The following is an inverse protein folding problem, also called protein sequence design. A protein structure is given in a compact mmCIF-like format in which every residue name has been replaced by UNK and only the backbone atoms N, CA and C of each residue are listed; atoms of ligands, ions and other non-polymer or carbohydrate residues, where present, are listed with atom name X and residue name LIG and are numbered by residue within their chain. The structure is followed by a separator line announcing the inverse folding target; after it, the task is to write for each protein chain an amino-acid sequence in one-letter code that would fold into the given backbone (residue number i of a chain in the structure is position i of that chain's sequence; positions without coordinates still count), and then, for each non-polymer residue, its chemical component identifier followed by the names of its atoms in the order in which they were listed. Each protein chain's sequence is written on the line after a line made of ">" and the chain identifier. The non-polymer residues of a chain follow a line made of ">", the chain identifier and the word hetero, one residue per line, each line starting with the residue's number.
data_IF_981745719226
#
_entry.id   IF_981745719226
#
_cell.length_a   1.000
_cell.length_b   1.000
_cell.length_c   1.000
_cell.angle_alpha   90.00
_cell.angle_beta   90.00
_cell.angle_gamma   90.00
#
_symmetry.space_group_name_H-M   'P 1'
#
loop_
_entity.id
_entity.type
_entity.pdbx_description
1 polymer ?
#
# COMPACT_ATOMS: atom_id res chain seq x y z
N UNK A 1 4.04 9.93 -26.22
CA UNK A 1 5.18 10.00 -25.67
C UNK A 1 4.69 11.15 -25.47
N UNK A 2 4.50 12.35 -24.17
CA UNK A 2 4.62 13.71 -24.20
C UNK A 2 5.60 14.36 -24.42
N UNK A 3 7.06 14.11 -24.81
CA UNK A 3 8.50 14.42 -24.67
C UNK A 3 9.22 14.91 -23.80
N UNK A 4 8.88 14.24 -22.46
CA UNK A 4 9.66 15.17 -21.21
C UNK A 4 10.39 13.75 -20.98
N UNK A 5 11.58 13.52 -20.54
CA UNK A 5 12.44 12.96 -20.17
C UNK A 5 12.40 12.62 -18.49
N UNK A 6 12.64 11.57 -17.88
CA UNK A 6 12.12 11.26 -16.17
C UNK A 6 13.73 10.93 -15.99
N UNK A 7 14.20 11.76 -14.85
CA UNK A 7 15.31 11.93 -14.15
C UNK A 7 14.86 11.24 -12.66
N UNK A 8 15.29 10.37 -11.73
CA UNK A 8 15.13 10.07 -10.39
C UNK A 8 15.94 10.96 -9.59
N UNK A 9 15.55 11.09 -8.64
CA UNK A 9 16.08 12.20 -7.48
C UNK A 9 16.09 11.64 -6.20
N UNK A 10 17.61 11.36 -5.95
CA UNK A 10 17.47 10.59 -4.81
C UNK A 10 18.45 11.91 -4.12
N UNK A 11 18.87 11.46 -2.28
CA UNK A 11 19.01 12.78 -1.46
C UNK A 11 20.59 12.90 -1.31
N UNK A 12 21.13 11.86 -1.93
CA UNK A 12 22.48 11.60 -1.90
C UNK A 12 23.36 11.99 -3.42
N UNK A 13 23.45 13.60 -3.58
CA UNK A 13 23.84 13.82 -4.94
C UNK A 13 25.88 14.48 -3.73
N UNK A 14 26.28 13.05 -4.27
CA UNK A 14 28.19 13.38 -3.81
C UNK A 14 28.27 13.66 -2.73
N UNK A 15 28.72 14.58 -2.24
CA UNK A 15 29.58 15.20 -0.95
C UNK A 15 29.08 16.45 -0.66
N UNK A 16 27.98 16.82 -0.79
CA UNK A 16 27.19 18.16 -1.05
C UNK A 16 26.04 17.40 -0.61
N UNK A 17 25.13 17.70 0.72
CA UNK A 17 23.79 17.68 1.09
C UNK A 17 22.11 18.56 0.64
N UNK A 18 22.30 18.64 -0.52
CA UNK A 18 20.74 19.52 -0.55
C UNK A 18 19.83 18.99 -0.45
N UNK A 19 18.80 19.91 -0.16
CA UNK A 19 17.43 19.24 -0.05
C UNK A 19 16.85 18.88 -1.27
N UNK A 20 15.72 17.91 -1.58
CA UNK A 20 15.05 16.99 -2.76
C UNK A 20 14.65 18.69 -3.46
N UNK A 21 14.11 19.95 -2.73
CA UNK A 21 14.12 20.98 -3.30
C UNK A 21 14.98 22.27 -4.23
N UNK A 22 16.18 21.90 -3.43
CA UNK A 22 16.92 22.98 -4.12
C UNK A 22 17.67 21.69 -5.63
N UNK A 23 18.11 20.38 -5.27
CA UNK A 23 18.09 19.49 -6.27
C UNK A 23 17.28 19.68 -7.39
N UNK A 24 16.21 19.63 -7.19
CA UNK A 24 14.97 19.65 -8.28
C UNK A 24 14.98 21.15 -9.40
N UNK A 25 15.44 22.05 -8.18
CA UNK A 25 15.82 23.45 -9.22
C UNK A 25 17.08 23.40 -9.37
N UNK A 26 18.07 22.72 -8.87
CA UNK A 26 19.82 22.46 -9.66
C UNK A 26 19.29 21.73 -10.94
N UNK A 27 18.79 20.98 -10.93
CA UNK A 27 18.57 20.06 -12.51
C UNK A 27 17.55 20.74 -13.58
N UNK A 28 17.28 21.78 -12.79
CA UNK A 28 15.67 22.43 -13.58
C UNK A 28 14.52 21.35 -14.15
N UNK A 29 14.18 20.83 -13.00
CA UNK A 29 12.96 19.95 -13.39
C UNK A 29 11.84 20.59 -13.43
N UNK A 30 11.07 20.62 -14.59
CA UNK A 30 9.28 21.07 -15.08
C UNK A 30 8.46 21.10 -13.66
N UNK A 31 9.00 19.52 -13.25
CA UNK A 31 7.65 19.02 -12.46
C UNK A 31 8.01 17.89 -11.71
N UNK A 32 7.33 17.69 -10.49
CA UNK A 32 7.87 16.22 -9.58
C UNK A 32 6.65 15.60 -9.34
N UNK A 33 7.02 14.07 -9.70
CA UNK A 33 5.96 13.56 -8.57
C UNK A 33 6.43 12.67 -7.54
N UNK A 34 5.65 13.14 -6.30
CA UNK A 34 6.26 12.38 -5.02
C UNK A 34 5.30 10.65 -4.90
N UNK A 35 6.62 9.72 -4.86
CA UNK A 35 5.86 8.59 -4.40
C UNK A 35 6.66 7.74 -3.30
N UNK A 36 6.03 6.28 -2.49
CA UNK A 36 7.17 6.38 -2.32
C UNK A 36 8.53 6.53 -1.02
N UNK A 37 7.82 7.59 -0.03
CA UNK A 37 8.73 8.61 0.58
C UNK A 37 8.08 8.65 2.08
N UNK A 38 8.04 9.27 3.11
CA UNK A 38 8.29 9.94 4.23
C UNK A 38 7.62 11.08 4.07
N UNK A 39 6.18 11.35 3.68
CA UNK A 39 5.74 12.43 3.38
C UNK A 39 5.47 13.75 4.76
N UNK A 40 5.87 13.07 5.55
CA UNK A 40 5.84 13.60 6.94
C UNK A 40 7.36 14.91 6.76
N UNK A 41 8.01 14.01 6.40
CA UNK A 41 9.70 14.66 6.36
C UNK A 41 9.86 16.61 5.50
N UNK A 42 10.34 17.45 6.33
CA UNK A 42 11.19 18.86 5.84
C UNK A 42 10.88 18.76 4.64
N UNK A 43 12.03 17.81 3.90
CA UNK A 43 12.27 18.04 2.47
C UNK A 43 10.75 17.73 1.40
N UNK A 44 10.14 17.15 2.08
CA UNK A 44 8.89 16.87 0.90
C UNK A 44 8.28 18.09 1.05
N UNK A 45 7.91 18.67 2.61
CA UNK A 45 7.08 19.67 2.37
C UNK A 45 7.83 20.95 1.69
N UNK A 46 9.00 21.05 1.80
CA UNK A 46 9.98 22.34 0.68
C UNK A 46 9.78 22.12 -0.18
N UNK A 47 9.14 20.98 -1.40
CA UNK A 47 9.39 20.63 -2.72
C UNK A 47 7.37 20.82 -2.89
N UNK A 48 6.73 20.06 -1.91
CA UNK A 48 5.00 20.53 -1.72
C UNK A 48 5.06 22.29 -1.88
N UNK A 49 5.93 23.21 -1.18
CA UNK A 49 5.62 24.49 -0.77
C UNK A 49 6.29 25.54 -1.96
N UNK A 50 6.89 24.78 -2.61
CA UNK A 50 7.51 25.43 -3.48
C UNK A 50 6.78 25.73 -4.74
N UNK A 51 7.62 26.44 -5.66
CA UNK A 51 6.98 26.70 -7.55
C UNK A 51 7.00 25.73 -8.38
N UNK A 52 7.43 24.59 -8.36
CA UNK A 52 7.51 23.75 -9.08
C UNK A 52 6.67 22.73 -9.04
N UNK A 53 5.38 22.43 -10.37
CA UNK A 53 4.42 21.69 -10.39
C UNK A 53 4.59 20.37 -9.61
N UNK A 54 3.42 19.63 -8.73
CA UNK A 54 3.82 18.29 -7.82
C UNK A 54 2.20 18.02 -8.16
N UNK A 55 2.69 16.62 -8.28
CA UNK A 55 1.54 15.54 -8.65
C UNK A 55 2.42 14.87 -6.98
N UNK A 56 1.75 13.96 -6.44
CA UNK A 56 1.66 12.64 -5.37
C UNK A 56 1.04 11.91 -5.63
N UNK A 57 1.60 10.53 -5.49
CA UNK A 57 0.97 9.40 -5.04
C UNK A 57 0.64 8.84 -3.75
N UNK A 58 -0.42 8.40 -3.47
CA UNK A 58 -0.55 7.72 -2.09
C UNK A 58 -0.88 8.59 -1.33
N UNK A 59 -0.84 10.23 -1.11
CA UNK A 59 -0.34 10.78 0.15
C UNK A 59 -1.41 12.82 -0.57
N UNK A 60 -2.22 12.89 0.49
CA UNK A 60 -3.03 14.35 -0.39
C UNK A 60 -2.18 15.37 0.91
N UNK A 61 -2.11 16.25 0.02
CA UNK A 61 -1.11 18.00 0.36
C UNK A 61 -2.77 18.46 -0.11
N UNK A 62 -3.18 19.54 0.78
CA UNK A 62 -4.30 20.53 0.42
C UNK A 62 -3.72 21.47 -0.71
N UNK A 63 -4.42 21.73 -1.74
CA UNK A 63 -3.75 22.65 -3.01
C UNK A 63 -3.21 21.68 -4.11
N UNK A 64 -2.84 20.45 -3.88
CA UNK A 64 -2.00 19.76 -4.77
C UNK A 64 -2.71 18.34 -5.50
N UNK A 65 -2.14 17.83 -6.48
CA UNK A 65 -3.02 17.11 -6.87
C UNK A 65 -2.24 15.58 -6.35
N UNK A 66 -3.32 14.51 -5.85
CA UNK A 66 -2.51 13.31 -5.59
C UNK A 66 -3.29 11.89 -6.52
N UNK A 67 -3.01 11.24 -6.72
CA UNK A 67 -3.19 10.14 -7.17
C UNK A 67 -3.59 8.92 -6.34
N UNK A 68 -4.29 8.49 -5.90
CA UNK A 68 -4.69 7.53 -4.48
C UNK A 68 -5.25 6.41 -5.30
N UNK A 69 -4.22 5.36 -4.75
CA UNK A 69 -5.04 3.72 -4.58
C UNK A 69 -6.23 3.63 -3.98
N UNK A 70 -7.15 2.99 -3.84
CA UNK A 70 -8.54 3.03 -3.28
C UNK A 70 -8.47 1.92 -2.39
N UNK A 71 -7.60 2.07 -1.20
CA UNK A 71 -7.70 1.33 -0.15
C UNK A 71 -9.09 0.79 0.52
N UNK A 72 -9.85 1.27 0.86
CA UNK A 72 -11.38 1.07 1.53
C UNK A 72 -11.67 0.22 0.62
N UNK A 73 -12.25 0.43 -0.70
CA UNK A 73 -12.37 -0.67 -1.84
C UNK A 73 -11.87 -1.73 -1.71
N UNK A 74 -10.56 -1.89 -2.17
CA UNK A 74 -9.11 -3.33 -1.87
C UNK A 74 -9.85 -3.71 -0.33
N UNK A 75 -9.48 -3.07 0.45
CA UNK A 75 -9.90 -3.89 2.08
C UNK A 75 -11.05 -4.40 1.99
N UNK A 76 -12.51 -3.62 1.49
CA UNK A 76 -13.65 -4.70 1.42
C UNK A 76 -14.10 -5.40 0.89
N UNK A 77 -13.24 -5.38 -1.07
CA UNK A 77 -13.28 -6.53 -1.68
C UNK A 77 -12.58 -7.78 -1.04
N UNK A 78 -11.68 -7.92 -0.36
CA UNK A 78 -10.86 -8.90 0.24
C UNK A 78 -11.42 -9.32 1.41
N UNK A 79 -12.00 -8.65 2.01
CA UNK A 79 -13.12 -8.76 3.17
C UNK A 79 -14.17 -9.65 3.23
N UNK A 80 -14.70 -9.46 1.76
CA UNK A 80 -15.94 -9.47 1.16
C UNK A 80 -15.93 -11.25 0.75
N UNK A 81 -14.41 -11.52 0.22
CA UNK A 81 -14.09 -12.43 -0.68
C UNK A 81 -14.33 -13.50 0.70
N UNK A 82 -13.50 -13.10 2.09
CA UNK A 82 -13.10 -13.91 2.59
C UNK A 82 -14.22 -14.55 4.12
N UNK A 83 -15.21 -13.57 3.54
CA UNK A 83 -16.41 -13.55 4.35
C UNK A 83 -17.23 -14.89 3.50
N UNK A 84 -16.99 -14.53 2.53
CA UNK A 84 -17.67 -15.76 1.12
C UNK A 84 -17.02 -16.89 1.62
N UNK A 85 -15.97 -17.25 1.39
CA UNK A 85 -15.62 -18.28 2.25
C UNK A 85 -15.00 -18.83 3.92
N UNK A 86 -16.02 -18.46 4.14
CA UNK A 86 -16.56 -18.83 5.92
C UNK A 86 -15.69 -18.09 6.84
N UNK A 87 -14.52 -17.37 6.58
CA UNK A 87 -13.84 -16.63 7.59
C UNK A 87 -14.45 -15.83 8.19
N UNK A 88 -14.48 -15.60 9.46
CA UNK A 88 -15.25 -14.90 10.72
C UNK A 88 -14.32 -14.40 11.88
N UNK A 89 -13.21 -15.21 11.74
CA UNK A 89 -12.12 -14.61 12.91
C UNK A 89 -10.90 -14.41 11.92
N UNK A 90 -10.71 -12.83 11.79
CA UNK A 90 -9.93 -12.11 10.63
C UNK A 90 -8.83 -11.29 11.83
N UNK A 91 -7.62 -11.48 11.62
CA UNK A 91 -6.96 -10.82 11.84
C UNK A 91 -5.92 -9.78 11.03
N UNK A 92 -5.78 -8.73 11.40
CA UNK A 92 -4.88 -7.36 10.51
C UNK A 92 -3.37 -7.36 11.12
N UNK A 93 -2.65 -7.41 10.01
CA UNK A 93 -1.25 -6.91 10.43
C UNK A 93 -1.30 -5.98 9.49
N UNK A 94 -1.12 -4.37 10.10
CA UNK A 94 -1.23 -3.44 9.24
C UNK A 94 0.51 -2.91 8.90
N UNK A 95 0.50 -2.27 8.01
CA UNK A 95 2.13 -1.44 7.60
C UNK A 95 2.40 -0.65 8.40
N UNK A 96 3.15 0.21 8.69
CA UNK A 96 3.82 1.35 9.30
C UNK A 96 2.69 2.79 9.14
N UNK A 97 2.39 3.40 10.12
CA UNK A 97 1.64 4.62 9.91
C UNK A 97 1.99 5.43 8.99
N UNK A 98 1.11 5.77 8.12
CA UNK A 98 0.59 6.22 7.25
C UNK A 98 -0.33 7.12 6.46
N UNK A 99 -0.98 7.32 5.24
CA UNK A 99 -2.31 7.66 4.86
C UNK A 99 -2.87 6.17 4.26
N UNK A 100 -1.91 5.58 3.88
CA UNK A 100 -2.55 4.14 3.03
C UNK A 100 -2.77 3.18 4.47
N UNK A 101 -1.91 2.96 5.49
CA UNK A 101 -2.57 1.83 6.57
C UNK A 101 -3.54 3.08 7.14
N UNK A 102 -4.03 4.22 7.18
CA UNK A 102 -5.10 4.70 7.72
C UNK A 102 -6.05 4.61 6.73
N UNK A 103 -5.99 4.26 5.32
CA UNK A 103 -7.66 4.40 4.80
C UNK A 103 -7.55 2.76 4.49
N UNK A 104 -6.38 1.97 4.62
CA UNK A 104 -6.79 0.35 4.43
C UNK A 104 -7.05 0.03 6.15
N UNK A 105 -6.91 0.31 7.08
CA UNK A 105 -7.58 -0.23 8.58
C UNK A 105 -9.22 0.56 8.57
N UNK A 106 -9.27 1.58 8.29
CA UNK A 106 -10.67 2.05 7.92
C UNK A 106 -11.89 1.36 7.06
N UNK A 107 -10.93 1.24 6.16
CA UNK A 107 -11.65 0.16 5.30
C UNK A 107 -12.23 -1.45 5.48
N UNK A 108 -10.94 -2.11 6.27
CA UNK A 108 -11.06 -2.71 7.29
C UNK A 108 -12.41 -3.28 8.16
N UNK A 109 -12.33 -2.23 9.02
CA UNK A 109 -13.22 -2.09 10.10
C UNK A 109 -14.55 -1.80 9.54
N UNK A 110 -14.72 -1.06 8.61
CA UNK A 110 -16.17 -0.44 7.26
C UNK A 110 -16.90 -2.10 7.10
N UNK A 111 -15.70 -2.71 6.33
CA UNK A 111 -16.14 -4.04 5.72
C UNK A 111 -16.63 -5.01 6.69
N UNK A 112 -15.54 -5.32 7.72
CA UNK A 112 -16.05 -6.25 8.94
C UNK A 112 -17.17 -6.24 9.45
N UNK A 113 -17.42 -4.71 10.14
CA UNK A 113 -19.16 -3.95 10.57
C UNK A 113 -20.20 -4.78 9.62
N UNK A 114 -20.34 -4.05 8.47
CA UNK A 114 -21.41 -4.32 7.24
C UNK A 114 -21.29 -5.90 6.99
N UNK A 115 -20.30 -6.69 7.31
CA UNK A 115 -20.58 -8.23 7.60
C UNK A 115 -21.07 -8.32 9.10
N UNK A 116 -21.17 -7.68 9.81
CA UNK A 116 -21.67 -8.46 11.23
C UNK A 116 -20.39 -9.03 11.98
N UNK A 117 -19.03 -8.60 11.68
CA UNK A 117 -17.85 -9.62 12.34
C UNK A 117 -17.51 -8.27 13.39
N UNK A 118 -17.35 -9.00 14.18
CA UNK A 118 -16.95 -8.55 15.81
C UNK A 118 -15.18 -8.77 15.61
N UNK A 119 -14.26 -7.66 15.19
CA UNK A 119 -13.13 -7.54 15.33
C UNK A 119 -12.43 -7.65 16.48
N UNK A 120 -11.53 -8.59 17.17
CA UNK A 120 -11.13 -8.81 17.90
C UNK A 120 -9.44 -7.64 18.17
N UNK A 121 -9.47 -6.37 19.05
CA UNK A 121 -8.62 -5.61 19.13
C UNK A 121 -7.16 -6.49 19.37
N UNK A 122 -7.12 -7.28 19.78
CA UNK A 122 -5.87 -7.95 19.83
C UNK A 122 -5.53 -8.87 18.52
N UNK A 123 -6.22 -8.80 17.92
CA UNK A 123 -5.70 -9.73 16.42
C UNK A 123 -5.61 -8.35 15.41
N UNK A 124 -5.52 -6.98 15.87
CA UNK A 124 -4.81 -5.79 14.85
C UNK A 124 -3.45 -5.57 15.64
N UNK A 125 -2.77 -5.68 14.74
CA UNK A 125 -0.86 -5.56 15.04
C UNK A 125 -0.55 -4.86 14.39
N UNK A 126 0.52 -3.86 14.77
CA UNK A 126 1.32 -3.00 14.45
C UNK A 126 2.72 -3.63 13.79
N UNK A 127 2.38 -3.83 12.41
CA UNK A 127 3.72 -4.03 11.59
C UNK A 127 4.12 -3.20 11.20
N UNK A 128 5.20 -3.20 9.64
CA UNK A 128 5.78 -2.42 8.86
C UNK A 128 5.73 -2.68 7.26
N UNK A 129 5.47 -2.03 6.36
CA UNK A 129 5.53 -2.39 4.76
C UNK A 129 6.92 -2.92 4.53
N UNK A 130 7.00 -4.01 3.94
CA UNK A 130 8.29 -4.20 2.87
C UNK A 130 9.28 -4.95 4.27
N UNK A 131 8.51 -5.86 5.39
CA UNK A 131 9.60 -5.88 6.23
C UNK A 131 8.67 -7.61 7.11
N UNK A 132 9.11 -8.49 6.02
CA UNK A 132 8.78 -9.82 6.30
C UNK A 132 9.44 -10.96 7.78
N UNK A 133 10.63 -10.16 8.07
CA UNK A 133 11.11 -10.20 9.04
C UNK A 133 10.13 -10.14 10.52
N UNK A 134 9.54 -8.90 10.56
CA UNK A 134 8.67 -8.15 11.42
C UNK A 134 7.74 -8.89 11.46
N UNK A 135 7.07 -9.48 9.95
CA UNK A 135 6.02 -10.27 9.96
C UNK A 135 5.79 -11.88 10.43
N UNK A 136 7.12 -12.33 9.74
CA UNK A 136 7.33 -13.79 10.26
C UNK A 136 7.12 -13.85 12.30
N UNK A 137 7.76 -12.76 13.21
CA UNK A 137 7.55 -12.69 14.42
C UNK A 137 5.99 -11.92 14.91
N UNK A 138 5.35 -11.36 14.52
CA UNK A 138 3.62 -11.14 14.36
C UNK A 138 3.05 -12.32 14.57
N UNK A 139 3.69 -13.23 13.01
CA UNK A 139 2.86 -14.38 12.93
C UNK A 139 2.88 -15.61 14.01
N UNK A 140 3.62 -16.08 14.64
CA UNK A 140 4.29 -16.58 15.24
C UNK A 140 3.71 -16.17 16.70
N UNK A 141 3.93 -15.15 16.74
CA UNK A 141 3.00 -15.04 18.23
C UNK A 141 1.38 -15.19 18.08
N UNK A 142 0.93 -14.50 17.16
CA UNK A 142 -0.48 -14.52 16.34
C UNK A 142 -1.17 -16.06 16.73
N UNK A 143 -0.09 -17.25 16.64
CA UNK A 143 -0.42 -17.97 16.05
C UNK A 143 -0.94 -18.89 16.99
N UNK A 144 0.47 -18.50 18.07
CA UNK A 144 0.73 -19.01 19.71
C UNK A 144 -0.53 -19.04 20.55
N UNK A 145 -1.50 -17.97 20.17
CA UNK A 145 -2.35 -17.93 21.34
C UNK A 145 -3.41 -18.76 21.49
N UNK A 146 -4.13 -18.82 22.41
CA UNK A 146 -5.15 -19.56 22.72
C UNK A 146 -6.49 -19.15 21.78
N UNK A 147 -6.49 -18.11 21.97
CA UNK A 147 -7.61 -17.64 20.89
C UNK A 147 -7.03 -17.35 19.29
N UNK A 148 -7.01 -17.97 18.00
CA UNK A 148 -6.29 -17.76 16.97
C UNK A 148 -7.49 -17.51 16.04
N UNK A 149 -7.22 -16.77 15.22
CA UNK A 149 -7.75 -15.89 14.06
C UNK A 149 -7.88 -17.22 12.70
N UNK A 150 -8.78 -17.61 12.33
CA UNK A 150 -8.49 -18.34 10.75
C UNK A 150 -7.88 -17.68 9.71
N UNK A 151 -7.88 -16.57 9.80
CA UNK A 151 -7.71 -15.81 8.55
C UNK A 151 -7.12 -14.65 8.64
N UNK A 152 -5.75 -14.24 7.99
CA UNK A 152 -4.63 -13.18 8.64
C UNK A 152 -4.23 -12.21 7.10
N UNK A 153 -4.54 -11.17 7.03
CA UNK A 153 -4.31 -9.94 6.08
C UNK A 153 -3.10 -9.21 6.64
N UNK A 154 -2.00 -9.56 5.75
CA UNK A 154 -0.94 -8.74 6.16
C UNK A 154 -0.79 -7.12 4.90
N UNK A 155 0.16 -6.15 5.74
CA UNK A 155 0.45 -5.12 4.74
C UNK A 155 0.76 -4.86 3.39
N UNK A 156 1.16 -6.26 2.81
CA UNK A 156 1.72 -6.00 1.55
C UNK A 156 1.91 -7.40 1.07
N UNK A 157 2.07 -7.98 0.07
CA UNK A 157 2.85 -9.09 -1.03
C UNK A 157 3.63 -9.66 -0.39
N UNK A 158 4.86 -8.73 0.04
CA UNK A 158 6.25 -9.01 0.67
C UNK A 158 6.45 -9.56 1.68
N UNK A 159 5.54 -8.43 2.61
CA UNK A 159 5.68 -8.88 4.04
C UNK A 159 5.18 -10.27 4.84
N UNK A 160 3.93 -10.53 3.67
CA UNK A 160 3.77 -11.94 3.51
C UNK A 160 4.19 -13.00 3.22
N UNK A 161 5.36 -13.30 2.82
CA UNK A 161 6.37 -13.65 2.91
C UNK A 161 6.84 -14.67 4.25
N UNK A 162 7.30 -13.23 4.99
CA UNK A 162 7.24 -13.67 6.49
C UNK A 162 5.78 -15.16 7.57
N UNK A 163 4.79 -14.00 6.88
CA UNK A 163 3.71 -15.21 7.18
C UNK A 163 3.78 -16.86 6.97
N UNK A 164 4.29 -17.12 5.63
CA UNK A 164 4.28 -18.35 4.69
C UNK A 164 5.13 -18.77 5.83
N UNK A 165 6.54 -18.39 5.99
CA UNK A 165 7.42 -18.89 6.57
C UNK A 165 7.35 -19.66 8.24
N UNK A 166 6.50 -19.02 8.99
CA UNK A 166 6.21 -18.31 10.14
C UNK A 166 5.16 -19.91 10.22
N UNK A 167 4.41 -19.83 9.60
CA UNK A 167 3.27 -20.96 9.28
C UNK A 167 4.27 -22.26 9.26
N UNK A 168 4.84 -22.72 8.33
CA UNK A 168 5.63 -23.49 7.60
C UNK A 168 6.60 -23.94 9.25
N UNK A 169 7.04 -23.48 9.59
CA UNK A 169 8.25 -23.37 10.81
C UNK A 169 7.21 -24.14 12.18
N UNK A 170 5.98 -23.83 11.83
CA UNK A 170 5.65 -24.27 13.17
C UNK A 170 4.83 -25.31 12.94
N UNK A 171 4.90 -26.12 11.85
CA UNK A 171 4.32 -27.22 11.18
C UNK A 171 2.68 -27.20 10.61
N UNK A 172 2.42 -25.44 10.54
CA UNK A 172 1.12 -25.61 9.98
C UNK A 172 0.72 -25.26 8.66
N UNK A 173 0.01 -25.53 7.59
CA UNK A 173 -0.31 -25.36 6.60
C UNK A 173 -1.21 -23.66 5.89
N UNK A 174 -0.82 -23.43 5.04
CA UNK A 174 -1.36 -22.63 4.62
C UNK A 174 -1.83 -23.11 3.43
N UNK A 175 -3.85 -23.49 2.70
CA UNK A 175 -4.81 -22.63 3.56
C UNK A 175 -5.32 -23.41 4.75
N UNK A 176 -4.96 -24.52 5.11
CA UNK A 176 -5.55 -25.62 5.75
C UNK A 176 -5.57 -25.29 7.47
N UNK A 177 -4.50 -24.83 7.45
CA UNK A 177 -4.73 -24.25 9.18
C UNK A 177 -4.70 -22.86 9.27
N UNK A 178 -4.59 -21.75 8.27
CA UNK A 178 -4.67 -20.32 8.33
C UNK A 178 -4.38 -20.01 7.01
N UNK A 179 -5.61 -19.15 6.60
CA UNK A 179 -5.63 -18.01 5.43
C UNK A 179 -4.74 -17.25 5.86
N UNK A 180 -3.73 -16.42 4.39
CA UNK A 180 -3.11 -15.37 4.48
C UNK A 180 -3.77 -14.77 3.05
N UNK A 181 -3.88 -13.17 3.33
CA UNK A 181 -4.44 -12.16 2.60
C UNK A 181 -3.33 -11.09 2.11
N UNK A 182 -2.93 -11.07 1.30
CA UNK A 182 -1.81 -9.99 0.60
C UNK A 182 -2.88 -8.57 0.25
N UNK A 183 -1.69 -7.77 -0.04
CA UNK A 183 -2.15 -6.58 -0.76
C UNK A 183 -0.93 -6.28 -1.62
N UNK A 184 -1.07 -5.61 -2.74
CA UNK A 184 -0.23 -5.06 -3.97
C UNK A 184 -0.44 -5.38 -5.28
N UNK A 185 -0.76 -6.91 -4.79
CA UNK A 185 -0.86 -7.68 -6.11
C UNK A 185 0.31 -7.97 -7.28
N UNK A 186 1.77 -8.12 -6.32
CA UNK A 186 3.24 -7.99 -7.27
C UNK A 186 2.96 -9.37 -7.69
N UNK A 187 4.01 -9.59 -9.15
CA UNK A 187 4.62 -10.92 -9.43
C UNK A 187 4.87 -11.52 -8.80
N UNK A 188 5.60 -11.56 -7.78
CA UNK A 188 6.27 -12.52 -6.90
C UNK A 188 5.57 -13.16 -5.82
N UNK A 189 3.85 -12.52 -5.56
CA UNK A 189 2.78 -13.35 -5.09
C UNK A 189 2.57 -14.12 -5.74
N UNK A 190 2.30 -14.29 -7.19
CA UNK A 190 2.06 -15.45 -7.79
C UNK A 190 2.97 -16.54 -7.78
N UNK A 191 3.97 -16.73 -7.85
CA UNK A 191 4.77 -17.41 -7.63
C UNK A 191 5.17 -18.54 -6.44
N UNK A 192 4.27 -17.93 -4.84
CA UNK A 192 4.32 -18.86 -4.34
C UNK A 192 3.07 -19.91 -4.33
N UNK A 193 3.56 -21.16 -3.30
CA UNK A 193 2.74 -22.20 -3.23
C UNK A 193 2.12 -22.33 -1.44
N UNK A 194 0.96 -21.91 -1.58
CA UNK A 194 0.06 -21.45 -2.36
C UNK A 194 0.02 -20.27 -3.12
N UNK A 195 -0.74 -19.81 -4.47
CA UNK A 195 -0.45 -18.57 -4.96
C UNK A 195 -0.91 -17.65 -3.43
N UNK A 196 -0.64 -16.32 -3.59
CA UNK A 196 -1.79 -15.60 -3.03
C UNK A 196 -2.54 -14.96 -3.01
N UNK A 197 -3.55 -15.16 -2.26
CA UNK A 197 -4.77 -14.24 -2.75
C UNK A 197 -4.40 -12.50 -2.22
N UNK A 198 -4.45 -11.83 -2.88
CA UNK A 198 -3.86 -10.44 -2.40
C UNK A 198 -5.29 -9.33 -3.68
N UNK A 199 -4.99 -7.97 -3.22
CA UNK A 199 -5.89 -7.22 -4.04
C UNK A 199 -4.55 -6.25 -4.85
N UNK A 200 -4.84 -6.97 -6.23
CA UNK A 200 -3.76 -5.86 -7.18
C UNK A 200 -4.03 -4.85 -7.59
N UNK A 201 -3.44 -3.77 -7.10
CA UNK A 201 -3.18 -2.65 -7.31
C UNK A 201 -2.96 -2.31 -8.71
N UNK A 202 -3.63 -1.26 -9.61
CA UNK A 202 -3.26 -0.77 -11.32
C UNK A 202 -2.34 0.70 -10.97
N UNK A 203 -0.61 -0.12 -10.85
CA UNK A 203 0.02 0.72 -10.64
C UNK A 203 0.66 1.22 -12.00
N UNK A 204 -0.12 0.87 -13.31
CA UNK A 204 0.54 1.27 -14.53
C UNK A 204 -0.46 2.46 -14.81
N UNK A 205 -1.85 2.32 -14.43
CA UNK A 205 -3.23 3.34 -14.50
C UNK A 205 -2.72 4.49 -13.27
N UNK A 206 -2.31 4.04 -12.10
CA UNK A 206 -1.53 5.64 -11.28
C UNK A 206 -0.39 5.95 -12.31
N UNK A 207 0.62 5.34 -12.14
CA UNK A 207 1.75 6.16 -13.01
C UNK A 207 1.25 7.01 -14.07
N UNK A 208 0.21 6.13 -14.81
CA UNK A 208 0.21 6.79 -16.48
C UNK A 208 -1.08 8.02 -15.73
N UNK A 209 -1.66 7.93 -14.72
CA UNK A 209 -2.32 9.02 -14.37
C UNK A 209 -1.40 10.50 -14.01
N UNK A 210 -0.81 9.99 -13.19
CA UNK A 210 0.11 10.77 -12.38
C UNK A 210 1.15 11.63 -13.14
N UNK A 211 1.40 11.05 -14.71
CA UNK A 211 2.04 11.46 -15.29
C UNK A 211 1.27 12.66 -16.40
N UNK A 212 0.12 12.12 -16.57
CA UNK A 212 -0.50 13.08 -17.48
C UNK A 212 -1.21 14.17 -16.59
N UNK A 213 -1.43 14.25 -15.33
CA UNK A 213 -1.86 15.44 -14.10
C UNK A 213 -0.63 16.25 -14.33
N UNK A 214 0.69 15.38 -14.35
CA UNK A 214 1.79 16.52 -13.95
C UNK A 214 2.10 17.31 -15.44
N UNK A 215 1.86 16.59 -16.49
CA UNK A 215 2.20 17.00 -17.94
C UNK A 215 1.24 18.60 -18.11
N UNK A 216 -0.44 18.03 -17.71
CA UNK A 216 -1.25 19.38 -17.80
C UNK A 216 -1.21 20.19 -16.58
N UNK A 217 -0.46 20.04 -15.73
CA UNK A 217 -0.18 20.86 -14.94
C UNK A 217 0.92 21.63 -15.07
N UNK A 218 2.04 21.40 -15.68
CA UNK A 218 3.36 22.19 -16.48
C UNK A 218 2.72 23.10 -18.07
N UNK A 219 2.00 22.42 -18.73
CA UNK A 219 1.78 22.85 -20.02
C UNK A 219 0.42 23.84 -19.99
N UNK A 220 -0.58 23.37 -18.91
CA UNK A 220 -1.81 24.54 -18.88
C UNK A 220 -2.17 24.71 -17.30
N UNK A 221 -1.24 25.25 -16.64
CA UNK A 221 -1.33 25.44 -15.18
C UNK A 221 -2.48 26.75 -14.50
N UNK A 222 -2.83 27.36 -15.74
CA UNK A 222 -4.14 28.26 -15.46
C UNK A 222 -5.33 27.94 -15.78
N UNK A 223 -6.14 26.31 -16.05
CA UNK A 223 -6.73 25.21 -16.07
C UNK A 223 -6.99 24.27 -15.81
N UNK A 224 -5.55 24.05 -15.96
CA UNK A 224 -5.82 21.98 -14.67
C UNK A 224 -5.88 22.31 -13.09
N UNK A 225 -6.85 21.65 -13.22
CA UNK A 225 -7.23 21.88 -11.43
C UNK A 225 -6.79 20.91 -11.25
N UNK A 226 -6.85 21.34 -9.61
CA UNK A 226 -5.66 20.24 -8.42
C UNK A 226 -7.16 19.28 -7.69
N UNK A 227 -6.67 18.29 -8.15
CA UNK A 227 -7.80 17.28 -7.14
C UNK A 227 -7.15 16.05 -7.07
N UNK A 228 -7.96 14.98 -6.15
CA UNK A 228 -7.87 13.83 -5.86
C UNK A 228 -8.30 12.79 -6.77
N UNK A 229 -7.81 12.26 -7.50
CA UNK A 229 -8.17 10.97 -8.31
C UNK A 229 -7.85 9.91 -7.79
N UNK A 230 -8.92 8.55 -7.62
CA UNK A 230 -8.85 7.71 -6.88
C UNK A 230 -8.90 6.67 -8.39
N UNK A 231 -8.18 5.65 -8.29
CA UNK A 231 -7.65 4.52 -9.04
C UNK A 231 -8.11 3.27 -8.53
N UNK A 232 -8.66 2.50 -8.60
CA UNK A 232 -9.60 0.80 -8.15
C UNK A 232 -8.38 0.21 -8.67
N UNK A 233 -7.93 -0.87 -7.99
CA UNK A 233 -7.66 -2.23 -8.35
C UNK A 233 -8.37 -3.54 -8.34
N UNK A 234 -7.95 -4.08 -8.37
CA UNK A 234 -9.06 -5.77 -8.38
C UNK A 234 -8.43 -6.98 -7.16
N UNK A 235 -9.22 -7.80 -6.94
CA UNK A 235 -9.03 -8.96 -6.28
C UNK A 235 -8.36 -9.47 -7.47
N UNK A 236 -7.53 -10.28 -6.83
CA UNK A 236 -6.48 -11.67 -7.36
C UNK A 236 -6.46 -12.92 -6.49
N UNK A 237 -7.38 -13.42 -7.00
CA UNK A 237 -7.71 -14.79 -6.21
C UNK A 237 -6.62 -15.83 -6.44
N UNK A 238 -6.04 -16.39 -5.14
CA UNK A 238 -4.77 -17.34 -4.97
C UNK A 238 -5.17 -18.40 -4.66
N UNK A 239 -4.60 -19.45 -3.87
CA UNK A 239 -4.83 -20.50 -2.97
C UNK A 239 -4.34 -20.63 -1.74
N UNK A 240 -4.39 -19.24 -1.25
CA UNK A 240 -3.82 -19.05 0.21
C UNK A 240 -5.37 -18.85 0.74
N UNK A 241 -6.73 -18.75 0.37
CA UNK A 241 -7.74 -18.62 1.32
C UNK A 241 -8.37 -19.64 0.80
N UNK A 242 -8.69 -20.82 2.38
CA UNK A 242 -9.43 -21.75 2.03
C UNK A 242 -11.06 -21.24 2.31
N UNK A 243 -12.11 -23.02 2.26
CA UNK A 243 -13.56 -22.31 2.65
C UNK A 243 -13.66 -23.25 4.11
#
# INVERSE_FOLDING_TARGET
>A
AAGYDITFINRDVGKQKMSTYEHCKYRNVDGVIIACTDFTSQDVYEVINGDIPVVTIDHIFDCRTAIMSNNEKGMEELINYVTKMGHRKIAFIQGNRSAVAERRLAGFYKACMTRGISVDPDWILNGDYHNPDLTYKLTKELLSRENKPTCVFMPDDYSAMGAFNAVKEMGLSVPEDISIVGYDGIAYSQLLSPKLTTYLQDTDLIGVTAAKQLVSLIENPQTTFKEVITVDGKLLEGGSVSD
#
